data_IF_776625696134
#
_entry.id   IF_776625696134
#
_cell.length_a   1.000
_cell.length_b   1.000
_cell.length_c   1.000
_cell.angle_alpha   90.00
_cell.angle_beta   90.00
_cell.angle_gamma   90.00
#
_symmetry.space_group_name_H-M   'P 1'
#
loop_
_entity.id
_entity.type
_entity.pdbx_description
1 polymer ?
#
# COMPACT_ATOMS: atom_id res chain seq x y z
N UNK A 1 25.41 31.71 5.20
CA UNK A 1 25.02 30.52 6.07
C UNK A 1 23.70 29.96 5.74
N UNK A 2 23.18 30.45 4.17
CA UNK A 2 21.45 30.91 4.32
C UNK A 2 21.00 30.09 2.92
N UNK A 3 21.57 29.07 2.30
CA UNK A 3 21.48 27.90 1.01
C UNK A 3 21.04 27.01 1.96
N UNK A 4 21.35 26.32 2.80
CA UNK A 4 20.95 25.13 3.73
C UNK A 4 19.80 25.75 4.54
N UNK A 5 19.33 26.40 4.95
CA UNK A 5 18.14 26.70 5.59
C UNK A 5 17.16 26.81 4.26
N UNK A 6 17.38 27.37 3.23
CA UNK A 6 16.13 27.49 2.15
C UNK A 6 16.07 26.12 1.06
N UNK A 7 16.98 25.16 1.37
CA UNK A 7 17.06 23.89 0.87
C UNK A 7 16.02 22.82 1.80
N UNK A 8 16.45 22.78 3.29
CA UNK A 8 15.52 22.40 4.27
C UNK A 8 14.09 22.47 4.32
N UNK A 9 14.13 23.90 4.05
CA UNK A 9 12.78 24.76 3.81
C UNK A 9 11.99 23.76 2.80
N UNK A 10 12.31 23.92 1.22
CA UNK A 10 11.92 23.27 0.29
C UNK A 10 11.70 21.39 0.53
N UNK A 11 12.44 20.97 0.89
CA UNK A 11 12.47 19.48 1.27
C UNK A 11 11.41 19.38 2.19
N UNK A 12 10.99 20.08 3.59
CA UNK A 12 10.11 20.25 4.33
C UNK A 12 8.60 20.28 3.73
N UNK A 13 8.41 21.49 2.76
CA UNK A 13 7.38 21.81 2.04
C UNK A 13 6.78 20.59 1.23
N UNK A 14 8.21 19.94 0.22
CA UNK A 14 7.21 18.47 -0.48
C UNK A 14 7.25 17.61 0.61
N UNK A 15 7.66 17.59 1.63
CA UNK A 15 7.02 16.39 2.94
C UNK A 15 5.89 16.54 3.14
N UNK A 16 5.64 18.06 3.62
CA UNK A 16 4.09 18.14 4.31
C UNK A 16 3.05 18.09 2.72
N UNK A 17 3.61 18.06 1.43
CA UNK A 17 2.20 17.94 0.66
C UNK A 17 2.16 16.61 0.12
N UNK A 18 3.22 15.46 0.46
CA UNK A 18 3.57 14.00 0.35
C UNK A 18 2.57 13.43 1.58
N UNK A 19 2.47 13.96 2.50
CA UNK A 19 1.95 13.46 3.58
C UNK A 19 0.47 14.43 3.50
N UNK A 20 0.77 15.52 3.13
CA UNK A 20 -1.19 15.85 2.99
C UNK A 20 -1.75 14.88 1.64
N UNK A 21 -1.02 14.57 0.63
CA UNK A 21 -2.14 13.52 -0.38
C UNK A 21 -1.87 12.34 0.32
N UNK A 22 -1.33 11.92 1.12
CA UNK A 22 -1.91 10.66 1.48
C UNK A 22 -2.60 10.66 2.33
N UNK A 23 -2.76 11.72 3.19
CA UNK A 23 -4.19 12.03 4.24
C UNK A 23 -5.54 12.11 3.71
N UNK A 24 -5.59 12.60 2.40
CA UNK A 24 -6.65 13.14 1.24
C UNK A 24 -6.95 11.34 0.05
N UNK A 25 -5.78 10.81 0.22
CA UNK A 25 -6.43 9.38 -0.67
C UNK A 25 -7.06 8.53 0.50
N UNK A 26 -6.35 8.48 2.23
CA UNK A 26 -7.12 7.41 2.79
C UNK A 26 -8.25 7.86 3.34
N UNK A 27 -8.94 9.67 2.90
CA UNK A 27 -10.14 9.94 3.22
C UNK A 27 -10.88 9.33 2.34
N UNK A 28 -10.61 9.39 0.82
CA UNK A 28 -10.86 9.29 -0.36
C UNK A 28 -11.25 7.87 -0.31
N UNK A 29 -10.40 6.66 -0.74
CA UNK A 29 -10.54 5.70 -0.08
C UNK A 29 -11.24 4.78 0.70
N UNK A 30 -11.35 5.05 1.95
CA UNK A 30 -11.94 4.48 2.99
C UNK A 30 -13.02 3.92 3.01
N UNK A 31 -14.28 5.07 2.52
CA UNK A 31 -15.69 4.37 1.89
C UNK A 31 -15.60 3.38 0.63
N UNK A 32 -15.00 3.50 0.25
CA UNK A 32 -14.76 2.65 -0.70
C UNK A 32 -14.41 1.19 -0.50
N UNK A 33 -13.26 1.20 0.07
CA UNK A 33 -12.30 0.18 0.13
C UNK A 33 -13.52 -1.25 1.65
N UNK A 34 -14.61 -0.16 2.55
CA UNK A 34 -15.75 -0.46 3.28
C UNK A 34 -16.69 -0.86 2.37
N UNK A 35 -17.43 -0.46 1.60
CA UNK A 35 -17.95 -1.40 0.32
C UNK A 35 -17.62 -2.42 0.52
N UNK A 36 -16.09 -2.27 -0.76
CA UNK A 36 -15.69 -3.65 -0.99
C UNK A 36 -15.29 -4.84 -0.53
N UNK A 37 -15.07 -4.53 0.61
CA UNK A 37 -14.97 -5.63 1.86
C UNK A 37 -16.16 -5.86 2.42
N UNK A 38 -17.30 -5.49 2.24
CA UNK A 38 -18.71 -5.81 3.30
C UNK A 38 -19.02 -6.79 1.94
N UNK A 39 -19.20 -6.25 0.52
CA UNK A 39 -19.38 -6.87 -0.52
C UNK A 39 -18.78 -8.30 -1.15
N UNK A 40 -17.81 -8.51 0.11
CA UNK A 40 -16.50 -9.76 -0.23
C UNK A 40 -17.40 -11.45 -0.89
N UNK A 41 -18.43 -11.36 -0.96
CA UNK A 41 -18.33 -12.10 -1.40
C UNK A 41 -18.80 -12.21 -2.78
N UNK A 42 -19.35 -11.14 -3.67
CA UNK A 42 -19.66 -10.80 -5.10
C UNK A 42 -18.20 -9.96 -5.65
N UNK A 43 -17.36 -9.44 -4.94
CA UNK A 43 -16.58 -9.06 -5.68
C UNK A 43 -15.23 -9.36 -6.74
N UNK A 44 -15.36 -9.34 -7.56
CA UNK A 44 -14.07 -9.89 -8.47
C UNK A 44 -12.85 -9.92 -8.28
N UNK A 45 -11.76 -10.62 -8.86
CA UNK A 45 -10.28 -10.62 -8.80
C UNK A 45 -9.68 -9.03 -9.36
N UNK A 46 -10.69 -8.83 -10.34
CA UNK A 46 -9.80 -7.48 -10.95
C UNK A 46 -10.23 -6.43 -10.19
N UNK A 47 -11.74 -6.37 -9.64
CA UNK A 47 -12.28 -4.94 -9.30
C UNK A 47 -10.87 -4.65 -7.79
N UNK A 48 -10.20 -6.07 -6.88
CA UNK A 48 -9.47 -6.04 -5.86
C UNK A 48 -8.24 -5.55 -6.42
N UNK A 49 -7.61 -6.03 -7.44
CA UNK A 49 -6.77 -5.68 -8.11
C UNK A 49 -6.43 -4.00 -8.05
N UNK A 50 -7.39 -3.54 -8.85
CA UNK A 50 -7.83 -2.06 -8.80
C UNK A 50 -7.55 -1.60 -7.77
N UNK A 51 -8.34 -1.86 -6.92
CA UNK A 51 -8.09 -1.17 -5.45
C UNK A 51 -6.54 -1.06 -5.00
N UNK A 52 -6.49 -2.19 -5.16
CA UNK A 52 -4.90 -2.51 -4.59
C UNK A 52 -3.86 -1.82 -5.29
N UNK A 53 -4.21 -1.51 -6.45
CA UNK A 53 -3.02 -0.80 -7.33
C UNK A 53 -3.09 0.73 -6.80
N UNK A 54 -4.78 1.42 -6.63
CA UNK A 54 -4.92 2.78 -6.20
C UNK A 54 -4.09 3.08 -4.55
N UNK A 55 -4.23 1.89 -3.70
CA UNK A 55 -3.73 2.06 -2.57
C UNK A 55 -2.59 1.87 -2.21
N UNK A 56 -1.85 0.97 -3.31
CA UNK A 56 -0.46 0.97 -3.18
C UNK A 56 0.76 2.43 -3.72
N UNK A 57 0.04 3.14 -4.35
CA UNK A 57 0.31 4.25 -4.71
C UNK A 57 0.94 5.08 -3.45
N UNK A 58 -0.14 4.94 -2.22
CA UNK A 58 0.48 5.58 -1.49
C UNK A 58 0.06 5.08 0.00
N UNK A 59 1.37 3.59 0.03
CA UNK A 59 1.06 3.07 1.44
C UNK A 59 2.23 3.67 2.50
N UNK A 60 2.96 4.33 1.58
CA UNK A 60 3.97 5.10 2.42
C UNK A 60 3.08 6.01 3.95
N UNK A 61 2.00 6.24 3.45
CA UNK A 61 1.20 6.90 4.33
C UNK A 61 0.50 5.57 5.64
N UNK A 62 1.01 5.82 6.64
CA UNK A 62 0.42 4.42 6.96
C UNK A 62 -1.14 4.05 7.36
N UNK A 63 -1.51 5.02 7.39
CA UNK A 63 -2.83 4.81 7.38
C UNK A 63 -3.84 4.39 5.87
N UNK A 64 -3.10 4.60 4.92
CA UNK A 64 -3.92 4.45 3.48
C UNK A 64 -3.24 2.57 3.23
N UNK A 65 -1.85 2.75 3.85
CA UNK A 65 -1.29 0.67 4.41
C UNK A 65 -2.05 0.08 5.25
N UNK A 66 -2.84 0.51 6.58
CA UNK A 66 -3.87 0.12 7.23
C UNK A 66 -5.31 -0.25 5.89
N UNK A 67 -5.29 0.95 4.94
CA UNK A 67 -6.50 -0.01 4.14
C UNK A 67 -6.46 -1.03 3.00
N UNK A 68 -5.04 -0.95 2.40
CA UNK A 68 -4.16 -1.97 1.86
C UNK A 68 -4.46 -3.20 2.46
N UNK A 69 -3.49 -3.40 3.85
CA UNK A 69 -3.65 -4.99 4.97
C UNK A 69 -5.29 -5.43 5.23
N UNK A 70 -6.34 -4.37 5.17
CA UNK A 70 -7.51 -4.92 5.26
C UNK A 70 -8.08 -5.58 4.04
N UNK A 71 -7.58 -5.11 2.82
CA UNK A 71 -8.27 -5.50 1.66
C UNK A 71 -7.20 -6.83 0.85
N UNK A 72 -5.98 -6.97 1.42
CA UNK A 72 -5.53 -8.39 1.28
C UNK A 72 -6.11 -9.44 2.66
N UNK A 73 -6.47 -8.98 3.97
CA UNK A 73 -6.72 -10.04 4.89
C UNK A 73 -8.30 -10.05 4.48
N UNK A 74 -8.86 -9.20 3.83
CA UNK A 74 -10.64 -9.42 3.70
C UNK A 74 -10.35 -10.60 2.52
N UNK A 75 -9.50 -10.96 1.18
CA UNK A 75 -9.71 -11.29 0.15
C UNK A 75 -8.68 -12.42 -0.19
N UNK A 76 -7.51 -12.46 0.56
CA UNK A 76 -6.60 -13.33 0.59
C UNK A 76 -7.27 -15.30 0.65
N UNK A 77 -8.18 -15.38 1.28
CA UNK A 77 -8.69 -16.94 1.58
C UNK A 77 -9.42 -16.77 -0.45
N UNK A 78 -9.91 -16.02 -0.67
CA UNK A 78 -10.71 -15.80 -2.36
C UNK A 78 -9.93 -16.32 -3.46
N UNK A 79 -8.82 -14.91 -3.47
CA UNK A 79 -7.83 -14.85 -4.05
C UNK A 79 -6.08 -14.99 -4.05
N UNK A 80 -5.94 -15.93 -3.44
CA UNK A 80 -4.78 -16.04 -2.55
C UNK A 80 -3.35 -15.38 -3.30
N UNK A 81 -3.36 -16.25 -4.56
CA UNK A 81 -2.18 -15.51 -5.66
C UNK A 81 -2.47 -14.37 -5.70
N UNK A 82 -3.15 -13.61 -6.51
CA UNK A 82 -3.42 -12.31 -6.38
C UNK A 82 -2.82 -11.32 -4.92
N UNK A 83 -3.50 -11.79 -3.91
CA UNK A 83 -3.50 -11.02 -2.84
C UNK A 83 -1.63 -11.18 -2.68
N UNK A 84 -0.94 -12.48 -3.07
CA UNK A 84 0.12 -12.87 -2.39
C UNK A 84 0.96 -12.12 -3.27
N UNK A 85 0.98 -11.66 -4.97
CA UNK A 85 1.25 -10.99 -5.80
C UNK A 85 1.40 -9.43 -4.99
N UNK A 86 0.02 -9.12 -4.86
CA UNK A 86 0.40 -7.18 -4.33
C UNK A 86 1.48 -7.40 -2.77
N UNK A 87 1.35 -8.17 -2.12
CA UNK A 87 2.04 -8.34 -0.41
C UNK A 87 3.36 -8.33 -1.08
N UNK A 88 4.08 -9.10 -2.37
CA UNK A 88 5.22 -8.69 -2.67
C UNK A 88 5.47 -7.94 -3.40
N UNK A 89 4.54 -7.08 -4.07
CA UNK A 89 4.53 -5.73 -4.60
C UNK A 89 4.81 -4.74 -3.48
N UNK A 90 4.38 -4.35 -2.27
CA UNK A 90 4.50 -3.98 -1.48
C UNK A 90 5.84 -3.67 -0.67
N UNK A 91 6.10 -5.15 -0.73
CA UNK A 91 7.59 -5.78 -0.14
C UNK A 91 8.66 -4.81 -0.93
N UNK A 92 8.45 -5.55 -1.91
CA UNK A 92 9.48 -4.93 -3.17
C UNK A 92 9.96 -2.91 -2.57
N UNK A 93 8.69 -2.97 -2.87
CA UNK A 93 8.47 -0.98 -2.63
C UNK A 93 9.09 -0.61 -1.22
N UNK A 94 8.40 -1.01 -0.17
CA UNK A 94 8.61 -0.14 0.83
C UNK A 94 9.23 -0.95 1.91
N UNK A 95 9.51 -1.90 1.81
CA UNK A 95 9.80 -2.91 2.76
C UNK A 95 11.42 -3.87 2.30
N UNK A 96 11.75 -3.29 1.72
CA UNK A 96 13.04 -4.36 0.62
C UNK A 96 14.11 -5.33 1.50
N UNK A 97 14.17 -5.24 3.21
CA UNK A 97 14.51 -5.82 4.26
C UNK A 97 13.68 -7.59 4.09
N UNK A 98 12.56 -7.03 4.34
CA UNK A 98 11.64 -7.94 4.37
C UNK A 98 11.48 -8.71 2.79
N UNK A 99 11.51 -7.89 1.89
CA UNK A 99 11.49 -8.95 0.25
C UNK A 99 12.89 -9.44 0.24
N UNK A 100 13.87 -9.35 0.67
CA UNK A 100 14.96 -9.98 0.34
C UNK A 100 14.46 -11.57 1.54
N UNK A 101 14.22 -11.07 2.78
CA UNK A 101 14.40 -12.20 3.57
C UNK A 101 13.52 -13.31 2.80
N UNK A 102 12.42 -13.01 2.84
CA UNK A 102 11.34 -13.83 1.45
C UNK A 102 11.61 -14.53 0.61
N UNK A 103 12.34 -13.73 -0.56
CA UNK A 103 13.01 -14.69 -1.55
C UNK A 103 14.06 -15.41 -0.99
N UNK A 104 15.44 -15.32 -0.19
CA UNK A 104 16.20 -16.40 0.68
C UNK A 104 15.19 -17.53 1.15
N UNK A 105 14.36 -17.45 2.15
CA UNK A 105 13.32 -18.44 2.32
C UNK A 105 12.23 -18.94 1.40
N UNK A 106 12.20 -18.97 0.44
CA UNK A 106 11.53 -19.35 -0.82
C UNK A 106 13.02 -19.93 -1.76
N UNK A 107 14.26 -19.57 -1.55
CA UNK A 107 14.59 -20.30 -2.37
C UNK A 107 15.22 -21.48 -1.70
N UNK A 108 15.56 -21.45 -0.20
CA UNK A 108 15.58 -22.55 0.78
C UNK A 108 14.84 -23.66 0.79
N UNK A 109 13.03 -23.14 0.43
CA UNK A 109 12.29 -24.18 0.38
C UNK A 109 11.94 -25.03 -1.27
N UNK A 110 13.18 -25.12 -1.96
CA UNK A 110 13.14 -25.61 -2.54
C UNK A 110 14.13 -27.05 -3.32
#
# INVERSE_FOLDING_TARGET
>A
MDNYDEFLADIAEIAEGLANLGKEAYYEYMGPVERLCDNSSTVSENEIGLMLDYLLSFCGYEKVLGLYKKVCRTFYNKYPECISDYIVYYLEEYEPEKYEELKRRAVIDK
#
